data_IF_166197635578
#
_entry.id   IF_166197635578
#
_cell.length_a   1.000
_cell.length_b   1.000
_cell.length_c   1.000
_cell.angle_alpha   90.00
_cell.angle_beta   90.00
_cell.angle_gamma   90.00
#
_symmetry.space_group_name_H-M   'P 1'
#
loop_
_entity.id
_entity.type
_entity.pdbx_description
1 polymer ?
#
# COMPACT_ATOMS: atom_id res chain seq x y z
N UNK A 1 -34.74 31.88 -6.55
CA UNK A 1 -33.54 30.63 -6.78
C UNK A 1 -33.95 29.65 -5.97
N UNK A 2 -35.05 28.40 -6.26
CA UNK A 2 -34.79 27.37 -4.92
C UNK A 2 -33.53 26.54 -5.38
N UNK A 3 -32.72 26.23 -4.71
CA UNK A 3 -31.19 25.41 -4.01
C UNK A 3 -31.93 24.44 -3.97
N UNK A 4 -31.90 23.53 -5.55
CA UNK A 4 -32.16 22.01 -5.47
C UNK A 4 -31.55 21.07 -4.42
N UNK A 5 -32.28 20.57 -3.61
CA UNK A 5 -31.76 19.92 -2.32
C UNK A 5 -31.02 18.81 -3.02
N UNK A 6 -29.58 18.50 -2.38
CA UNK A 6 -28.69 17.16 -3.28
C UNK A 6 -29.04 16.02 -2.27
N UNK A 7 -29.85 15.78 -1.56
CA UNK A 7 -30.48 14.80 -0.65
C UNK A 7 -30.47 13.73 -1.66
N UNK A 8 -30.66 13.92 -2.81
CA UNK A 8 -31.02 12.36 -3.52
C UNK A 8 -29.54 12.03 -4.24
N UNK A 9 -28.79 13.03 -4.58
CA UNK A 9 -27.55 12.55 -4.84
C UNK A 9 -26.63 11.64 -2.82
N UNK A 10 -26.99 12.33 -1.99
CA UNK A 10 -26.53 11.48 -0.80
C UNK A 10 -26.52 10.71 -0.53
N UNK A 11 -27.64 10.23 -1.09
CA UNK A 11 -28.57 8.58 -1.22
C UNK A 11 -27.65 7.98 -2.44
N UNK A 12 -27.61 8.46 -3.46
CA UNK A 12 -27.10 7.93 -4.44
C UNK A 12 -25.45 7.07 -3.46
N UNK A 13 -24.60 8.39 -2.92
CA UNK A 13 -23.48 8.49 -2.75
C UNK A 13 -23.55 7.06 -1.48
N UNK A 14 -24.68 6.99 -1.21
CA UNK A 14 -24.56 6.27 0.41
C UNK A 14 -24.81 4.47 -0.43
N UNK A 15 -25.64 4.64 -1.55
CA UNK A 15 -25.77 3.57 -2.13
C UNK A 15 -24.04 2.77 -3.08
N UNK A 16 -23.74 3.68 -3.26
CA UNK A 16 -22.08 3.62 -3.94
C UNK A 16 -21.33 3.57 -3.57
N UNK A 17 -21.05 4.11 -1.91
CA UNK A 17 -20.84 3.33 -0.62
C UNK A 17 -20.92 2.08 -0.17
N UNK A 18 -22.12 1.57 0.18
CA UNK A 18 -22.75 -0.19 0.14
C UNK A 18 -22.32 -0.57 -0.46
N UNK A 19 -21.65 0.02 -2.20
CA UNK A 19 -21.31 -1.15 -3.06
C UNK A 19 -19.84 -0.78 -3.10
N UNK A 20 -18.99 -0.16 -2.49
CA UNK A 20 -17.76 -0.02 -3.09
C UNK A 20 -16.91 0.63 -1.75
N UNK A 21 -17.76 1.03 -0.55
CA UNK A 21 -16.93 1.93 0.41
C UNK A 21 -16.27 0.99 1.23
N UNK A 22 -16.75 -0.39 1.21
CA UNK A 22 -15.71 -1.43 1.54
C UNK A 22 -14.51 -2.02 1.50
N UNK A 23 -13.96 -1.00 0.16
CA UNK A 23 -12.44 -1.25 -0.77
C UNK A 23 -11.88 -0.15 0.37
N UNK A 24 -11.97 1.23 0.50
CA UNK A 24 -11.22 1.63 1.17
C UNK A 24 -10.70 1.50 2.52
N UNK A 25 -11.42 1.07 3.48
CA UNK A 25 -11.64 0.19 4.30
C UNK A 25 -10.70 -0.80 4.82
N UNK A 26 -11.12 -2.06 3.75
CA UNK A 26 -9.88 -2.75 3.48
C UNK A 26 -8.54 -2.54 2.74
N UNK A 27 -8.22 -1.43 2.26
CA UNK A 27 -6.91 -0.90 2.08
C UNK A 27 -6.09 -0.38 3.34
N UNK A 28 -6.92 0.08 4.52
CA UNK A 28 -6.29 0.39 5.33
C UNK A 28 -5.74 -0.66 6.76
N UNK A 29 -4.56 -0.82 7.35
CA UNK A 29 -4.89 -1.66 8.21
C UNK A 29 -4.28 -0.29 9.99
N UNK A 30 -4.62 -1.07 10.79
CA UNK A 30 -4.89 -0.30 12.16
C UNK A 30 -3.57 -0.72 12.94
N UNK A 31 -2.40 -0.05 13.04
CA UNK A 31 -1.20 -0.53 13.76
C UNK A 31 -1.19 0.34 15.33
N UNK A 32 -0.60 -0.28 16.29
CA UNK A 32 -0.91 0.26 17.86
C UNK A 32 0.44 0.55 18.41
N UNK A 33 0.76 1.66 18.42
CA UNK A 33 2.15 2.18 18.78
C UNK A 33 2.57 2.64 20.09
N UNK A 34 3.63 2.10 20.53
CA UNK A 34 4.02 3.35 21.93
C UNK A 34 5.09 4.13 22.09
N UNK A 35 4.53 5.27 22.78
CA UNK A 35 5.93 6.34 22.77
C UNK A 35 6.11 6.68 23.90
N UNK A 36 6.62 7.76 24.45
CA UNK A 36 6.62 8.63 25.11
C UNK A 36 5.97 9.21 25.73
N UNK A 37 5.51 9.52 26.64
CA UNK A 37 3.96 10.42 27.30
C UNK A 37 4.04 11.53 26.78
N UNK A 38 5.66 12.23 27.00
CA UNK A 38 5.59 13.80 26.62
C UNK A 38 5.40 13.43 25.01
N UNK A 39 5.93 13.15 24.39
CA UNK A 39 6.15 13.19 22.59
C UNK A 39 4.47 12.72 22.34
N UNK A 40 3.55 11.81 22.95
CA UNK A 40 2.20 11.70 22.70
C UNK A 40 1.31 12.95 23.00
N UNK A 41 1.52 13.65 24.39
CA UNK A 41 1.16 14.67 24.45
C UNK A 41 1.53 16.00 23.60
N UNK A 42 2.74 15.83 23.39
CA UNK A 42 2.85 17.19 21.53
C UNK A 42 2.08 16.68 20.75
N UNK A 43 1.91 15.50 20.09
CA UNK A 43 1.03 15.06 19.26
C UNK A 43 -0.62 15.83 19.57
N UNK A 44 -1.49 15.70 20.34
CA UNK A 44 -2.44 16.06 20.95
C UNK A 44 -2.75 17.23 21.10
N UNK A 45 -1.63 18.45 21.39
CA UNK A 45 -1.47 19.93 21.27
C UNK A 45 -1.63 20.39 19.69
N UNK A 46 -0.46 19.17 18.53
CA UNK A 46 -0.66 19.87 17.38
C UNK A 46 -1.90 19.44 16.97
N UNK A 47 -2.40 18.04 17.03
CA UNK A 47 -3.95 17.73 16.87
C UNK A 47 -5.23 18.82 16.72
N UNK A 48 -4.91 19.61 18.01
CA UNK A 48 -5.94 20.24 18.37
C UNK A 48 -5.61 21.79 17.07
N UNK A 49 -4.52 22.20 17.44
CA UNK A 49 -4.07 23.51 17.18
C UNK A 49 -4.20 23.63 15.54
N UNK A 50 -4.22 22.46 14.69
CA UNK A 50 -4.54 22.31 13.26
C UNK A 50 -6.00 21.81 12.94
N UNK A 51 -6.82 21.18 14.01
CA UNK A 51 -8.01 20.84 13.80
C UNK A 51 -7.84 19.34 13.07
N UNK A 52 -7.08 18.45 13.45
CA UNK A 52 -6.73 17.55 12.66
C UNK A 52 -6.64 16.28 13.96
N UNK A 53 -6.44 15.05 13.91
CA UNK A 53 -6.70 14.03 14.65
C UNK A 53 -4.92 13.04 14.36
N UNK A 54 -4.79 12.94 15.76
CA UNK A 54 -3.41 12.32 16.02
C UNK A 54 -3.06 11.35 14.85
N UNK A 55 -4.23 10.49 14.76
CA UNK A 55 -3.93 9.44 13.26
C UNK A 55 -3.61 9.83 12.55
N UNK A 56 -4.15 11.34 11.61
CA UNK A 56 -3.81 11.56 10.29
C UNK A 56 -2.30 12.31 10.58
N UNK A 57 -2.03 12.80 11.55
CA UNK A 57 -0.21 13.47 11.63
C UNK A 57 0.53 12.08 11.30
N UNK A 58 0.01 11.04 12.47
CA UNK A 58 1.41 9.95 12.61
C UNK A 58 0.80 9.06 11.60
N UNK A 59 -0.23 9.02 10.69
CA UNK A 59 0.19 8.13 9.37
C UNK A 59 1.11 8.91 8.53
N UNK A 60 0.57 10.00 7.96
CA UNK A 60 1.83 10.72 6.83
C UNK A 60 3.28 10.73 7.22
N UNK A 61 3.35 10.57 9.06
CA UNK A 61 5.02 10.41 9.42
C UNK A 61 5.42 8.86 9.20
N UNK A 62 4.52 7.98 9.40
CA UNK A 62 4.37 6.60 9.39
C UNK A 62 4.79 5.85 7.79
N UNK A 63 3.83 6.25 7.39
CA UNK A 63 4.46 6.04 5.49
C UNK A 63 5.64 6.55 4.97
N UNK A 64 6.08 8.48 5.04
CA UNK A 64 7.34 8.49 4.88
C UNK A 64 8.35 7.66 5.82
N UNK A 65 7.79 7.16 6.89
CA UNK A 65 9.07 6.79 7.49
C UNK A 65 9.52 5.41 6.96
N UNK A 66 8.49 4.64 6.74
CA UNK A 66 8.74 3.36 5.94
C UNK A 66 9.16 3.50 4.83
N UNK A 67 9.02 4.46 3.59
CA UNK A 67 9.84 4.53 2.98
C UNK A 67 11.26 4.95 2.91
N UNK A 68 11.64 5.57 3.91
CA UNK A 68 12.88 5.91 4.43
C UNK A 68 13.63 5.22 4.79
N UNK A 69 13.00 4.44 5.92
CA UNK A 69 13.84 2.91 6.29
C UNK A 69 13.59 1.91 5.66
N UNK A 70 12.88 1.64 4.61
CA UNK A 70 12.82 0.80 2.98
C UNK A 70 14.43 1.16 2.68
N UNK A 71 14.13 2.30 2.33
CA UNK A 71 16.14 3.10 1.31
C UNK A 71 16.57 3.11 2.18
N UNK A 72 16.53 2.95 2.84
CA UNK A 72 18.21 3.00 3.83
C UNK A 72 18.87 1.27 4.16
N UNK A 73 18.08 0.53 3.78
CA UNK A 73 18.23 -0.78 4.03
C UNK A 73 19.32 -1.39 3.14
N UNK A 74 19.92 -1.77 3.10
CA UNK A 74 21.16 -2.77 2.31
C UNK A 74 20.07 -3.38 0.70
N UNK A 75 20.99 -3.49 -0.31
CA UNK A 75 20.17 -3.93 -1.41
C UNK A 75 19.53 -5.64 -1.45
N UNK A 76 20.42 -6.09 -0.64
CA UNK A 76 20.50 -7.53 -0.38
C UNK A 76 19.01 -7.61 0.61
N UNK A 77 18.85 -6.92 1.28
CA UNK A 77 17.71 -6.90 2.51
C UNK A 77 16.42 -6.08 1.93
N UNK A 78 16.61 -4.75 0.96
CA UNK A 78 15.41 -4.85 0.41
C UNK A 78 14.44 -5.25 -0.93
N UNK A 79 15.49 -6.59 -1.45
CA UNK A 79 15.02 -7.70 -2.30
C UNK A 79 14.10 -8.48 -1.25
N UNK A 80 14.38 -8.65 -0.23
CA UNK A 80 13.90 -9.91 0.72
C UNK A 80 12.44 -9.14 1.50
N UNK A 81 12.97 -8.08 1.93
CA UNK A 81 11.73 -7.08 2.45
C UNK A 81 10.41 -6.92 1.50
N UNK A 82 10.98 -6.16 0.45
CA UNK A 82 10.10 -5.63 -0.73
C UNK A 82 8.96 -7.38 -0.95
N UNK A 83 9.48 -8.19 -1.17
CA UNK A 83 8.57 -9.13 -1.52
C UNK A 83 7.74 -9.90 -0.29
N UNK A 84 8.28 -9.75 1.54
CA UNK A 84 7.62 -9.91 2.21
C UNK A 84 6.40 -8.79 2.78
N UNK A 85 6.66 -8.06 2.30
CA UNK A 85 6.21 -6.40 2.56
C UNK A 85 4.79 -6.80 2.00
N UNK A 86 5.10 -7.00 0.43
CA UNK A 86 4.25 -6.83 -0.62
C UNK A 86 3.01 -8.15 -0.05
N UNK A 87 3.69 -9.53 -0.25
CA UNK A 87 3.07 -10.63 0.18
C UNK A 87 1.82 -10.21 1.24
N UNK A 88 2.35 -9.35 2.47
CA UNK A 88 1.53 -9.30 3.43
C UNK A 88 0.85 -8.13 2.95
N UNK A 89 0.75 -7.24 2.51
CA UNK A 89 -0.50 -6.56 1.70
C UNK A 89 -1.48 -7.47 1.09
N UNK A 90 -1.09 -8.06 0.29
CA UNK A 90 -1.59 -9.20 -0.68
C UNK A 90 -2.85 -10.08 -0.01
N UNK A 91 -2.29 -10.58 1.30
CA UNK A 91 -2.95 -11.13 1.92
C UNK A 91 -3.90 -10.94 2.71
N UNK A 92 -3.46 -9.25 3.49
CA UNK A 92 -4.02 -8.65 4.22
C UNK A 92 -5.74 -8.41 3.40
N UNK A 93 -5.15 -7.45 2.20
CA UNK A 93 -6.60 -7.16 1.06
C UNK A 93 -7.21 -8.53 0.94
N UNK A 94 -7.21 -9.74 0.41
CA UNK A 94 -7.56 -10.98 0.17
C UNK A 94 -8.44 -11.05 1.39
N UNK A 95 -7.81 -11.15 2.44
CA UNK A 95 -8.61 -11.42 3.95
C UNK A 95 -10.03 -10.46 4.36
N UNK A 96 -9.47 -9.24 3.82
CA UNK A 96 -10.96 -8.17 3.82
C UNK A 96 -11.22 -8.26 2.47
N UNK A 97 -11.76 -8.96 1.57
CA UNK A 97 -12.64 -9.25 0.58
C UNK A 97 -12.34 -8.16 -0.66
N UNK A 98 -10.70 -8.48 -1.02
CA UNK A 98 -10.42 -7.65 -2.01
C UNK A 98 -10.10 -9.26 -2.97
N UNK A 99 -10.62 -9.44 -4.37
CA UNK A 99 -10.82 -10.01 -5.08
C UNK A 99 -9.92 -10.36 -6.18
N UNK A 100 -9.88 -9.14 -6.63
CA UNK A 100 -8.68 -8.71 -7.84
C UNK A 100 -8.09 -7.39 -7.42
N UNK A 101 -6.31 -7.36 -7.67
CA UNK A 101 -5.66 -6.50 -7.50
C UNK A 101 -5.00 -6.87 -8.75
N UNK A 102 -4.67 -5.10 -9.04
CA UNK A 102 -3.61 -5.68 -10.29
C UNK A 102 -2.55 -4.20 -9.71
N UNK A 103 -1.35 -4.56 -9.63
CA UNK A 103 -0.30 -3.55 -8.89
C UNK A 103 0.53 -3.83 -10.80
N UNK A 104 0.90 -2.31 -11.20
CA UNK A 104 1.73 -1.89 -12.38
C UNK A 104 2.71 -0.81 -12.03
N UNK A 105 3.90 -1.25 -12.50
CA UNK A 105 5.04 -0.19 -12.40
C UNK A 105 5.89 -0.96 -13.26
N UNK A 106 7.15 0.12 -13.01
CA UNK A 106 8.31 -0.22 -14.15
C UNK A 106 8.60 -1.60 -14.82
N UNK A 107 8.61 -2.80 -13.44
CA UNK A 107 8.53 -3.77 -13.99
C UNK A 107 7.56 -4.69 -14.20
N UNK A 108 6.65 -4.38 -14.78
CA UNK A 108 5.63 -4.75 -15.35
C UNK A 108 4.01 -4.71 -14.50
N UNK A 109 3.05 -5.44 -15.18
CA UNK A 109 2.41 -5.57 -14.42
C UNK A 109 2.03 -6.81 -13.70
N UNK A 110 1.23 -6.86 -12.08
CA UNK A 110 1.80 -8.15 -11.51
C UNK A 110 0.00 -8.13 -11.14
N UNK A 111 -0.48 -9.66 -11.66
CA UNK A 111 -1.78 -9.87 -11.30
C UNK A 111 -2.46 -10.56 -10.31
N UNK A 112 -3.23 -10.14 -9.08
CA UNK A 112 -4.07 -11.28 -8.18
C UNK A 112 -2.32 -10.53 -7.03
N UNK A 113 -1.46 -9.52 -7.21
CA UNK A 113 -0.80 -9.08 -6.00
C UNK A 113 -0.16 -8.14 -6.13
N UNK A 114 -0.29 -7.61 -4.60
CA UNK A 114 0.26 -6.09 -4.37
C UNK A 114 1.82 -5.87 -4.92
N UNK A 115 2.51 -5.10 -5.45
CA UNK A 115 3.77 -5.20 -5.81
C UNK A 115 4.56 -3.70 -5.29
N UNK A 116 3.98 -3.17 -4.49
CA UNK A 116 4.16 -1.88 -4.08
C UNK A 116 5.87 -1.73 -3.68
N UNK A 117 6.55 -2.48 -2.86
CA UNK A 117 7.72 -2.13 -2.40
C UNK A 117 8.58 -2.82 -3.57
N UNK A 118 8.25 -3.55 -4.35
CA UNK A 118 9.38 -4.21 -5.25
C UNK A 118 9.13 -3.05 -6.68
N UNK A 119 8.54 -2.42 -6.43
CA UNK A 119 7.99 -0.99 -7.37
C UNK A 119 8.86 0.13 -7.22
N UNK A 120 9.76 0.02 -6.06
CA UNK A 120 10.96 1.09 -5.00
C UNK A 120 12.23 0.78 -5.46
N UNK A 121 12.71 -0.96 -6.68
CA UNK A 121 13.63 -1.52 -6.53
C UNK A 121 14.01 -0.82 -7.76
N UNK A 122 15.83 -1.21 -7.58
CA UNK A 122 16.19 -0.61 -9.05
C UNK A 122 16.23 -1.36 -10.08
N UNK A 123 16.09 -1.09 -11.39
CA UNK A 123 16.43 -2.07 -13.04
C UNK A 123 17.31 -3.46 -12.61
N UNK A 124 18.42 -3.00 -11.89
CA UNK A 124 19.32 -4.66 -11.70
C UNK A 124 19.07 -5.69 -10.56
N UNK A 125 18.18 -4.66 -9.33
CA UNK A 125 17.41 -5.42 -8.52
C UNK A 125 16.15 -6.09 -8.74
N UNK A 126 15.60 -5.16 -9.28
CA UNK A 126 14.19 -6.59 -9.67
C UNK A 126 14.05 -7.09 -10.86
N UNK A 127 15.13 -7.17 -11.92
CA UNK A 127 16.13 -8.05 -12.26
C UNK A 127 16.44 -9.34 -11.61
N UNK A 128 17.18 -9.06 -10.67
CA UNK A 128 17.25 -10.27 -10.11
C UNK A 128 16.52 -11.12 -9.04
N UNK A 129 15.43 -10.12 -8.78
CA UNK A 129 14.57 -10.86 -8.02
C UNK A 129 13.90 -11.79 -8.88
N UNK A 130 13.60 -10.90 -10.23
CA UNK A 130 12.42 -11.43 -11.24
C UNK A 130 13.27 -13.13 -11.94
N UNK A 131 14.64 -13.21 -11.96
CA UNK A 131 15.48 -14.29 -12.17
C UNK A 131 15.59 -15.38 -10.76
N UNK A 132 15.41 -14.65 -9.99
CA UNK A 132 15.58 -15.90 -8.75
C UNK A 132 13.86 -16.47 -8.61
N UNK A 133 13.03 -15.68 -8.84
CA UNK A 133 11.52 -16.34 -8.71
C UNK A 133 11.61 -16.93 -10.03
N UNK A 134 12.36 -17.46 -11.06
CA UNK A 134 12.01 -17.98 -12.29
C UNK A 134 10.85 -17.24 -13.58
N UNK A 135 11.15 -16.17 -13.18
CA UNK A 135 10.00 -15.36 -14.09
C UNK A 135 10.82 -14.49 -15.53
N UNK A 136 12.25 -14.60 -15.05
CA UNK A 136 12.87 -14.52 -16.33
C UNK A 136 14.41 -15.10 -16.46
N UNK A 137 14.22 -15.26 -17.77
CA UNK A 137 16.23 -16.29 -17.52
C UNK A 137 17.42 -14.66 -17.75
N UNK A 138 18.55 -14.96 -17.04
CA UNK A 138 19.71 -14.26 -16.79
C UNK A 138 19.65 -13.25 -17.67
N UNK A 139 19.44 -12.97 -19.25
CA UNK A 139 19.17 -12.05 -19.97
C UNK A 139 18.30 -11.14 -19.90
N UNK A 140 17.22 -11.24 -18.36
CA UNK A 140 16.09 -10.21 -18.07
C UNK A 140 15.03 -10.54 -19.04
N UNK A 141 14.68 -11.87 -19.91
CA UNK A 141 13.98 -12.12 -20.84
C UNK A 141 12.72 -13.13 -20.32
N UNK A 142 11.30 -12.37 -20.38
CA UNK A 142 10.45 -13.86 -19.95
C UNK A 142 10.50 -14.73 -19.81
N UNK A 143 10.67 -15.74 -19.34
CA UNK A 143 10.69 -17.58 -19.51
C UNK A 143 9.00 -17.82 -20.20
N UNK A 144 9.25 -18.27 -21.04
CA UNK A 144 7.73 -18.72 -21.77
C UNK A 144 7.19 -19.85 -20.70
N UNK A 145 5.97 -19.28 -20.42
CA UNK A 145 4.84 -20.39 -19.86
C UNK A 145 4.73 -21.62 -20.73
N UNK A 146 5.19 -22.43 -19.85
CA UNK A 146 5.48 -23.89 -20.70
C UNK A 146 3.45 -23.89 -21.18
N UNK A 147 3.55 -23.90 -22.28
CA UNK A 147 2.56 -24.31 -22.84
C UNK A 147 1.89 -25.61 -22.70
N UNK A 148 1.80 -26.41 -21.68
CA UNK A 148 0.20 -27.25 -21.09
C UNK A 148 -0.93 -27.35 -21.24
#
# INVERSE_FOLDING_TARGET
MKLKSNAGQLVKDFYDSEAHGGFEEAMETKITVRMKASSASMFTALAARFNTTRFNILQTILDAAAEDMFSALSETDRLELAAIADKETTEHLFKNGVTHMASAGWAGAFENEDATWRNFLTPEQMNAYLEKAGMIDPNGKPLEADKK
#
